data_IF_182092638969
#
_entry.id   IF_182092638969
#
_cell.length_a   1.000
_cell.length_b   1.000
_cell.length_c   1.000
_cell.angle_alpha   90.00
_cell.angle_beta   90.00
_cell.angle_gamma   90.00
#
_symmetry.space_group_name_H-M   'P 1'
#
loop_
_entity.id
_entity.type
_entity.pdbx_description
1 polymer ?
#
# COMPACT_ATOMS: atom_id res chain seq x y z
N UNK A 1 4.42 -4.90 41.08
CA UNK A 1 3.46 -5.34 40.88
C UNK A 1 2.84 -4.81 39.51
N UNK A 2 3.07 -5.15 38.06
CA UNK A 2 2.66 -4.69 36.79
C UNK A 2 1.81 -5.61 35.89
N UNK A 3 1.65 -6.23 36.39
CA UNK A 3 0.16 -7.19 35.75
C UNK A 3 -1.12 -6.32 35.60
N UNK A 4 -1.27 -5.09 36.75
CA UNK A 4 -1.84 -4.03 36.58
C UNK A 4 -1.60 -2.52 35.68
N UNK A 5 -1.04 -2.77 35.19
CA UNK A 5 0.05 -1.84 33.78
C UNK A 5 0.53 -2.11 32.31
N UNK A 6 0.82 -3.33 32.30
CA UNK A 6 1.36 -4.05 31.11
C UNK A 6 -0.10 -4.99 30.32
N UNK A 7 -0.24 -4.45 29.14
CA UNK A 7 -1.44 -4.80 28.32
C UNK A 7 -0.93 -6.72 28.14
N UNK A 8 0.33 -7.06 27.80
CA UNK A 8 0.55 -8.59 27.18
C UNK A 8 0.47 -9.31 28.88
N UNK A 9 0.11 -8.75 30.05
CA UNK A 9 -0.21 -9.17 31.01
C UNK A 9 -1.57 -9.41 31.41
N UNK A 10 -2.38 -8.58 30.76
CA UNK A 10 -3.90 -8.46 31.33
C UNK A 10 -4.85 -7.99 30.24
N UNK A 11 -4.59 -8.08 29.15
CA UNK A 11 -5.64 -7.79 27.55
C UNK A 11 -5.03 -9.58 27.13
N UNK A 12 -6.50 -9.53 26.31
CA UNK A 12 -6.12 -10.89 25.48
C UNK A 12 -5.81 -10.54 23.81
N UNK A 13 -6.01 -9.58 23.63
CA UNK A 13 -5.42 -8.54 22.60
C UNK A 13 -4.23 -7.51 22.70
N UNK A 14 -3.07 -7.35 22.46
CA UNK A 14 -1.85 -6.31 22.11
C UNK A 14 -1.57 -7.02 21.35
N UNK A 15 -0.07 -5.41 20.90
CA UNK A 15 1.07 -5.83 19.88
C UNK A 15 2.37 -5.50 20.83
N UNK A 16 2.47 -6.04 20.40
CA UNK A 16 4.36 -5.93 20.73
C UNK A 16 5.41 -5.88 19.31
N UNK A 17 6.52 -5.09 19.71
CA UNK A 17 7.49 -4.59 18.73
C UNK A 17 8.54 -5.57 18.28
N UNK A 18 8.13 -5.91 17.21
CA UNK A 18 9.72 -7.16 16.60
C UNK A 18 10.80 -6.53 16.52
N UNK A 19 11.55 -7.61 17.06
CA UNK A 19 13.28 -7.43 16.87
C UNK A 19 13.77 -7.95 15.94
N UNK A 20 14.86 -7.66 15.06
CA UNK A 20 15.10 -7.93 13.97
C UNK A 20 15.52 -9.03 13.73
N UNK A 21 15.71 -9.92 14.66
CA UNK A 21 15.15 -11.67 14.19
C UNK A 21 14.12 -11.88 13.76
N UNK A 22 13.26 -11.34 13.68
CA UNK A 22 11.98 -11.64 13.11
C UNK A 22 11.89 -10.82 11.61
N UNK A 23 13.03 -10.14 11.38
CA UNK A 23 12.52 -8.85 10.09
C UNK A 23 13.18 -9.95 9.32
N UNK A 24 13.17 -10.07 7.76
CA UNK A 24 13.76 -10.82 6.90
C UNK A 24 15.56 -10.68 6.97
N UNK A 25 16.57 -11.39 6.61
CA UNK A 25 17.90 -10.95 6.51
C UNK A 25 18.69 -10.11 7.76
N UNK A 26 17.74 -9.99 8.98
CA UNK A 26 18.01 -8.80 9.87
C UNK A 26 17.95 -7.88 9.74
N UNK A 27 17.46 -7.56 8.94
CA UNK A 27 17.20 -6.08 8.55
C UNK A 27 15.46 -5.36 8.16
N UNK A 28 15.71 -4.08 9.09
CA UNK A 28 14.19 -3.63 9.19
C UNK A 28 13.61 -3.98 7.69
N UNK A 29 12.27 -4.03 7.62
CA UNK A 29 11.24 -4.38 6.35
C UNK A 29 11.08 -2.74 5.52
N UNK A 30 11.65 -2.91 4.53
CA UNK A 30 11.33 -1.33 3.52
C UNK A 30 9.68 -1.25 3.22
N UNK A 31 9.41 -0.02 3.12
CA UNK A 31 7.89 0.48 3.23
C UNK A 31 7.18 -0.82 1.42
N UNK A 32 5.78 -0.72 1.75
CA UNK A 32 5.51 -1.53 0.81
C UNK A 32 4.94 -0.36 -0.40
N UNK A 33 4.62 -0.96 -1.63
CA UNK A 33 4.35 -0.25 -2.92
C UNK A 33 3.08 -1.00 -3.07
N UNK A 34 2.40 0.16 -3.81
CA UNK A 34 0.63 -0.42 -4.61
C UNK A 34 1.43 -0.27 -5.73
N UNK A 35 1.19 -0.86 -6.79
CA UNK A 35 1.46 -1.27 -8.34
C UNK A 35 -0.04 -1.37 -9.04
N UNK A 36 -0.70 -0.37 -9.73
CA UNK A 36 -2.03 -0.09 -10.11
C UNK A 36 -1.75 -0.37 -11.78
N UNK A 37 -2.38 -1.92 -11.46
CA UNK A 37 -2.36 -3.05 -13.36
C UNK A 37 -3.74 -2.45 -13.35
N UNK A 38 -3.85 -1.69 -14.65
CA UNK A 38 -5.06 -1.25 -15.52
C UNK A 38 -5.43 -1.99 -16.89
N UNK A 39 -6.62 -2.57 -16.93
CA UNK A 39 -6.57 -3.20 -18.29
C UNK A 39 -7.42 -1.92 -19.28
N UNK A 40 -6.57 -2.35 -20.43
CA UNK A 40 -6.57 -1.36 -21.65
C UNK A 40 -7.10 -1.96 -22.81
N UNK A 41 -7.38 -3.09 -22.65
CA UNK A 41 -8.47 -3.51 -23.03
C UNK A 41 -9.65 -2.97 -24.17
N UNK A 42 -9.90 -3.47 -25.09
CA UNK A 42 -11.22 -2.99 -26.11
C UNK A 42 -12.51 -2.68 -25.25
N UNK A 43 -12.91 -3.69 -24.22
CA UNK A 43 -14.11 -3.37 -23.43
C UNK A 43 -13.63 -2.49 -22.37
N UNK A 44 -12.75 -2.28 -21.89
CA UNK A 44 -12.53 -1.53 -20.60
C UNK A 44 -12.39 -0.01 -21.49
N UNK A 45 -11.91 0.55 -22.48
CA UNK A 45 -12.21 1.63 -23.36
C UNK A 45 -12.84 1.89 -23.57
N UNK A 46 -13.80 0.94 -24.24
CA UNK A 46 -15.55 1.00 -24.58
C UNK A 46 -16.08 1.74 -23.34
N UNK A 47 -16.24 0.78 -22.55
CA UNK A 47 -17.52 1.37 -21.53
C UNK A 47 -16.86 2.63 -20.35
N UNK A 48 -15.55 3.14 -20.79
CA UNK A 48 -15.02 4.52 -20.76
C UNK A 48 -14.38 3.85 -18.74
N UNK A 49 -14.32 2.86 -18.57
CA UNK A 49 -13.54 2.30 -16.98
C UNK A 49 -12.07 2.72 -17.50
N UNK A 50 -11.46 2.70 -18.29
CA UNK A 50 -9.81 2.48 -18.34
C UNK A 50 -10.14 4.40 -17.98
N UNK A 51 -10.83 4.94 -18.63
CA UNK A 51 -10.87 6.59 -17.92
C UNK A 51 -10.95 7.23 -17.34
N UNK A 52 -11.94 6.66 -16.32
CA UNK A 52 -12.73 6.63 -14.87
C UNK A 52 -11.52 6.16 -13.37
N UNK A 53 -11.09 5.10 -14.17
CA UNK A 53 -9.96 4.13 -13.26
C UNK A 53 -9.10 5.68 -13.09
N UNK A 54 -8.23 6.13 -13.85
CA UNK A 54 -7.33 7.10 -14.39
C UNK A 54 -7.94 8.62 -13.74
N UNK A 55 -9.06 8.56 -13.90
CA UNK A 55 -9.53 10.07 -13.14
C UNK A 55 -9.55 9.91 -11.86
N UNK A 56 -9.90 8.80 -10.99
CA UNK A 56 -10.40 8.96 -9.69
C UNK A 56 -8.83 8.53 -8.70
N UNK A 57 -7.79 7.67 -9.63
CA UNK A 57 -6.61 8.03 -9.11
C UNK A 57 -5.76 9.16 -9.17
N UNK A 58 -5.77 10.22 -9.95
CA UNK A 58 -5.68 11.25 -9.70
C UNK A 58 -6.31 12.01 -8.93
N UNK A 59 -7.07 12.15 -8.64
CA UNK A 59 -8.32 12.99 -8.14
C UNK A 59 -8.45 12.58 -6.81
N UNK A 60 -8.58 11.32 -6.24
CA UNK A 60 -8.58 11.12 -4.95
C UNK A 60 -7.84 10.00 -4.48
N UNK A 61 -7.19 8.70 -4.72
CA UNK A 61 -6.85 7.64 -4.66
C UNK A 61 -5.84 8.21 -4.19
N UNK A 62 -4.60 8.68 -4.86
CA UNK A 62 -3.15 8.87 -4.62
C UNK A 62 -3.10 10.04 -3.46
N UNK A 63 -3.86 10.94 -3.15
CA UNK A 63 -4.52 12.18 -2.25
C UNK A 63 -4.51 11.22 -1.13
N UNK A 64 -5.25 10.15 -0.62
CA UNK A 64 -5.41 9.23 0.23
C UNK A 64 -4.61 8.04 0.65
N UNK A 65 -3.51 7.93 0.18
CA UNK A 65 -2.30 6.71 0.61
C UNK A 65 -2.11 6.57 1.94
N UNK A 66 -2.07 5.60 2.59
CA UNK A 66 -1.85 5.39 4.08
C UNK A 66 -0.32 5.97 4.30
N UNK A 67 -0.63 6.60 5.79
CA UNK A 67 0.31 7.13 6.21
C UNK A 67 0.46 6.69 7.79
N UNK A 68 1.81 6.89 8.41
CA UNK A 68 1.46 6.59 9.52
C UNK A 68 0.76 7.67 10.40
N UNK A 69 0.90 7.68 11.36
CA UNK A 69 0.35 8.98 12.40
C UNK A 69 0.92 10.04 12.70
N UNK A 70 2.59 9.89 12.70
CA UNK A 70 3.73 10.81 12.70
C UNK A 70 4.41 10.99 11.30
N UNK A 71 3.50 10.90 10.15
CA UNK A 71 4.22 11.08 8.88
C UNK A 71 2.85 12.46 7.97
N UNK A 72 3.74 13.26 7.71
CA UNK A 72 3.20 14.28 7.17
C UNK A 72 3.01 13.89 5.43
N UNK A 73 3.67 12.47 4.75
CA UNK A 73 3.20 11.90 3.47
C UNK A 73 3.39 10.55 3.74
N UNK A 74 2.98 10.06 3.06
CA UNK A 74 2.77 8.91 2.79
C UNK A 74 4.37 7.67 2.47
N UNK A 75 5.17 7.07 2.89
CA UNK A 75 6.21 6.04 2.96
C UNK A 75 5.81 5.21 1.52
N UNK A 76 4.70 5.21 1.01
CA UNK A 76 3.88 3.44 0.58
C UNK A 76 4.55 4.51 -1.24
N UNK A 77 4.92 3.25 -2.05
CA UNK A 77 5.57 4.01 -3.23
C UNK A 77 4.22 3.44 -4.59
N UNK A 78 4.87 4.11 -5.31
CA UNK A 78 3.38 3.33 -6.39
C UNK A 78 4.07 3.89 -7.52
N UNK A 79 3.47 2.20 -8.16
CA UNK A 79 3.78 2.49 -9.73
C UNK A 79 2.98 1.67 -10.33
N UNK A 80 2.43 2.43 -11.99
CA UNK A 80 1.38 2.00 -13.06
C UNK A 80 1.92 0.90 -13.95
N UNK A 81 1.37 0.18 -14.31
CA UNK A 81 1.42 -0.78 -15.78
C UNK A 81 0.07 -0.72 -16.27
N UNK A 82 0.04 -0.98 -17.52
CA UNK A 82 -1.63 -1.33 -17.99
C UNK A 82 -1.28 -2.76 -19.05
N UNK A 83 -2.40 -3.36 -19.40
CA UNK A 83 -2.14 -4.77 -19.99
C UNK A 83 -3.43 -4.73 -20.80
N UNK A 84 -3.21 -5.72 -21.85
CA UNK A 84 -4.02 -5.90 -22.98
C UNK A 84 -4.05 -7.89 -23.29
N UNK A 85 -2.85 -7.18 -23.91
CA UNK A 85 -2.56 -8.86 -24.93
C UNK A 85 -0.89 -9.00 -24.06
N UNK A 86 -0.70 -7.44 -24.01
CA UNK A 86 0.58 -7.63 -23.57
C UNK A 86 1.01 -6.59 -22.56
N UNK A 87 1.98 -6.20 -21.41
CA UNK A 87 1.72 -5.76 -20.47
C UNK A 87 3.06 -4.49 -20.40
N UNK A 88 2.45 -3.14 -20.30
CA UNK A 88 3.31 -1.77 -20.79
C UNK A 88 3.56 -1.55 -19.19
N UNK A 89 5.08 -1.34 -18.83
CA UNK A 89 4.96 -0.93 -18.12
C UNK A 89 5.41 1.54 -18.24
N UNK A 90 5.81 2.06 -17.05
CA UNK A 90 5.96 3.36 -17.19
C UNK A 90 6.88 3.78 -16.29
N UNK A 91 7.79 4.20 -16.26
CA UNK A 91 8.87 4.93 -15.85
C UNK A 91 8.27 6.50 -16.14
N UNK A 92 7.79 6.70 -14.28
CA UNK A 92 7.95 7.63 -13.33
C UNK A 92 8.49 8.38 -12.15
#
# INVERSE_FOLDING_TARGET
>A
MDWYQRPELCLGSYEILATKQYCKDEKWPEPPAFIFMIDVSYNSVRSGLAEYICHILKTELLNYLPKDKNSETSNIRVGFATFDKQINFYNI
#
